data_IF_392103719458
#
_entry.id   IF_392103719458
#
_cell.length_a   1.000
_cell.length_b   1.000
_cell.length_c   1.000
_cell.angle_alpha   90.00
_cell.angle_beta   90.00
_cell.angle_gamma   90.00
#
_symmetry.space_group_name_H-M   'P 1'
#
loop_
_entity.id
_entity.type
_entity.pdbx_description
1 polymer ?
#
# COMPACT_ATOMS: atom_id res chain seq x y z
N UNK A 1 39.37 -36.20 -27.47
CA UNK A 1 39.12 -34.71 -27.72
C UNK A 1 37.34 -34.24 -27.46
N UNK A 2 36.72 -34.82 -26.44
CA UNK A 2 35.56 -34.16 -26.44
C UNK A 2 34.88 -34.19 -24.81
N UNK A 3 35.44 -34.04 -23.80
CA UNK A 3 35.02 -34.75 -22.68
C UNK A 3 35.43 -33.38 -21.11
N UNK A 4 35.97 -32.66 -22.00
CA UNK A 4 36.45 -31.47 -20.68
C UNK A 4 35.76 -30.16 -20.80
N UNK A 5 35.04 -30.11 -22.12
CA UNK A 5 33.90 -28.51 -21.85
C UNK A 5 32.73 -28.44 -21.39
N UNK A 6 32.39 -29.63 -20.30
CA UNK A 6 31.39 -29.90 -19.59
C UNK A 6 31.34 -29.48 -18.03
N UNK A 7 32.43 -29.58 -17.58
CA UNK A 7 32.80 -28.75 -16.50
C UNK A 7 32.81 -27.55 -15.80
N UNK A 8 32.24 -26.60 -17.14
CA UNK A 8 32.26 -25.00 -17.23
C UNK A 8 30.92 -24.40 -16.04
N UNK A 9 29.98 -24.72 -16.97
CA UNK A 9 28.66 -24.31 -16.66
C UNK A 9 27.88 -24.76 -14.99
N UNK A 10 28.46 -25.32 -14.18
CA UNK A 10 28.41 -24.82 -12.85
C UNK A 10 29.00 -24.02 -11.83
N UNK A 11 29.89 -22.74 -12.66
CA UNK A 11 30.33 -21.41 -11.93
C UNK A 11 29.88 -20.28 -12.03
N UNK A 12 28.44 -20.44 -12.74
CA UNK A 12 27.58 -19.01 -12.85
C UNK A 12 27.29 -18.85 -11.21
N UNK A 13 27.77 -17.66 -10.15
CA UNK A 13 26.89 -17.51 -9.21
C UNK A 13 25.70 -17.29 -9.56
N UNK A 14 24.67 -18.33 -8.93
CA UNK A 14 23.31 -17.76 -8.85
C UNK A 14 23.17 -16.71 -8.29
N UNK A 15 22.80 -15.88 -8.73
CA UNK A 15 22.72 -14.34 -8.10
C UNK A 15 21.21 -14.77 -7.01
N UNK A 16 21.15 -15.04 -6.15
CA UNK A 16 20.20 -14.69 -4.99
C UNK A 16 19.62 -13.51 -4.82
N UNK A 17 19.54 -12.69 -5.93
CA UNK A 17 18.99 -11.38 -6.22
C UNK A 17 17.74 -12.07 -6.04
N UNK A 18 16.94 -12.53 -5.54
CA UNK A 18 15.27 -12.89 -5.87
C UNK A 18 14.74 -11.37 -5.22
N UNK A 19 15.03 -10.82 -6.12
CA UNK A 19 14.11 -9.06 -6.09
C UNK A 19 12.70 -9.55 -5.29
N UNK A 20 12.27 -9.32 -4.10
CA UNK A 20 11.18 -9.96 -3.67
C UNK A 20 9.76 -9.70 -4.34
N UNK A 21 9.19 -10.16 -4.86
CA UNK A 21 8.05 -9.93 -5.85
C UNK A 21 6.71 -9.87 -5.29
N UNK A 22 7.16 -9.09 -4.00
CA UNK A 22 5.95 -8.42 -2.91
C UNK A 22 6.40 -7.08 -2.80
N UNK A 23 5.37 -6.28 -3.86
CA UNK A 23 5.44 -5.43 -4.04
C UNK A 23 4.00 -4.50 -3.34
N UNK A 24 3.49 -3.58 -3.23
CA UNK A 24 2.26 -2.87 -2.90
C UNK A 24 1.96 -3.15 -4.38
N UNK A 25 0.34 -3.54 -4.07
CA UNK A 25 -0.94 -3.65 -5.08
C UNK A 25 -0.97 -2.23 -5.43
N UNK A 26 -0.61 -1.30 -5.32
CA UNK A 26 -0.67 0.27 -5.41
C UNK A 26 -0.49 0.87 -6.69
N UNK A 27 -1.09 1.58 -7.48
CA UNK A 27 -0.74 2.36 -8.49
C UNK A 27 -1.02 4.44 -8.77
N UNK A 28 -0.44 4.75 -8.37
CA UNK A 28 -0.34 5.94 -8.45
C UNK A 28 -2.22 6.71 -9.28
N UNK A 29 -2.49 7.44 -8.83
CA UNK A 29 -3.95 7.88 -9.21
C UNK A 29 -3.49 9.16 -9.97
N UNK A 30 -3.49 9.14 -11.23
CA UNK A 30 -3.53 10.82 -12.25
C UNK A 30 -4.58 12.04 -11.56
N UNK A 31 -3.86 12.76 -11.01
CA UNK A 31 -4.89 13.88 -10.79
C UNK A 31 -4.32 15.37 -11.91
N UNK A 32 -5.35 15.91 -12.09
CA UNK A 32 -5.11 17.06 -12.99
C UNK A 32 -4.76 17.61 -12.75
N UNK A 33 -4.87 18.44 -11.46
CA UNK A 33 -4.54 19.58 -10.67
C UNK A 33 -3.25 19.20 -10.10
N UNK A 34 -2.28 20.19 -9.80
CA UNK A 34 -1.08 20.16 -9.28
C UNK A 34 -1.63 20.50 -7.47
N UNK A 35 -2.57 20.50 -7.08
CA UNK A 35 -3.54 20.56 -5.88
C UNK A 35 -4.65 20.53 -5.69
N UNK A 36 -4.73 19.60 -4.44
CA UNK A 36 -6.33 18.97 -3.93
C UNK A 36 -7.23 19.87 -3.61
N UNK A 37 -8.30 20.03 -3.83
CA UNK A 37 -9.15 21.07 -3.72
C UNK A 37 -10.36 20.11 -2.87
N UNK A 38 -10.45 20.96 -1.55
CA UNK A 38 -11.60 19.95 -0.57
C UNK A 38 -13.31 20.37 -0.85
N UNK A 39 -13.79 19.20 -1.22
CA UNK A 39 -15.02 19.25 -1.48
C UNK A 39 -15.89 18.30 -0.77
N UNK A 40 -16.88 18.74 0.03
CA UNK A 40 -17.47 18.06 0.87
C UNK A 40 -18.88 17.06 0.73
N UNK A 41 -18.61 17.39 -0.42
CA UNK A 41 -20.11 16.58 -1.12
C UNK A 41 -19.92 15.04 -1.49
N UNK A 42 -18.19 15.34 -2.20
CA UNK A 42 -17.84 13.71 -2.05
C UNK A 42 -17.63 12.75 -0.62
N UNK A 43 -18.05 11.88 -0.71
CA UNK A 43 -18.34 11.43 0.41
C UNK A 43 -17.09 10.25 1.09
N UNK A 44 -16.58 10.08 1.95
CA UNK A 44 -15.72 9.19 2.55
C UNK A 44 -16.16 7.57 1.86
N UNK A 45 -14.59 6.82 1.60
CA UNK A 45 -15.46 5.50 1.54
C UNK A 45 -15.68 4.56 2.71
N UNK A 46 -16.52 3.58 3.06
CA UNK A 46 -17.00 2.78 3.94
C UNK A 46 -15.83 1.71 4.67
N UNK A 47 -15.32 1.70 5.50
CA UNK A 47 -14.29 0.72 6.29
C UNK A 47 -14.74 -0.65 6.07
N UNK A 48 -14.59 -1.58 5.42
CA UNK A 48 -14.99 -2.77 5.54
C UNK A 48 -13.79 -4.00 6.21
N UNK A 49 -12.32 -4.01 6.67
CA UNK A 49 -11.77 -4.23 7.17
C UNK A 49 -10.45 -3.96 7.25
N UNK A 50 -9.46 -3.76 8.21
CA UNK A 50 -7.82 -3.76 8.58
C UNK A 50 -7.58 -4.87 8.86
N UNK A 51 -6.26 -5.20 8.09
CA UNK A 51 -5.53 -6.26 8.84
C UNK A 51 -4.28 -5.87 8.66
N UNK A 52 -3.29 -6.35 10.00
CA UNK A 52 -1.86 -5.75 9.99
C UNK A 52 -0.89 -7.59 9.98
N UNK A 53 0.04 -7.20 8.95
CA UNK A 53 0.62 -8.25 9.26
C UNK A 53 2.62 -7.53 9.69
N UNK A 54 3.38 -7.80 10.64
CA UNK A 54 4.11 -8.01 10.73
C UNK A 54 5.20 -8.37 10.00
N UNK A 55 6.65 -8.31 10.08
CA UNK A 55 7.63 -8.47 8.98
C UNK A 55 7.90 -10.08 10.59
N UNK A 56 8.55 -11.29 9.73
CA UNK A 56 8.88 -12.03 10.40
C UNK A 56 10.46 -12.58 10.98
N UNK A 57 10.75 -11.69 9.98
CA UNK A 57 12.59 -11.65 9.68
C UNK A 57 13.01 -13.44 9.36
N UNK A 58 14.32 -13.26 8.75
CA UNK A 58 14.46 -14.27 7.67
C UNK A 58 15.69 -14.05 7.40
N UNK A 59 16.41 -15.63 6.43
CA UNK A 59 17.12 -15.59 5.67
C UNK A 59 17.07 -14.31 4.14
N UNK A 60 16.19 -14.18 3.68
CA UNK A 60 15.48 -13.26 2.68
C UNK A 60 14.87 -12.05 2.95
N UNK A 61 15.14 -11.10 2.10
CA UNK A 61 15.21 -9.49 2.26
C UNK A 61 14.21 -9.35 2.07
N UNK A 62 12.64 -10.43 1.79
CA UNK A 62 11.30 -10.23 1.93
C UNK A 62 10.66 -10.49 3.44
N UNK A 63 11.42 -11.34 4.16
CA UNK A 63 10.57 -11.66 5.45
C UNK A 63 10.96 -10.63 6.25
N UNK A 64 11.40 -9.38 6.04
CA UNK A 64 11.41 -8.53 7.15
C UNK A 64 9.92 -7.39 6.76
N UNK A 65 9.61 -7.51 5.85
CA UNK A 65 8.16 -6.53 5.30
C UNK A 65 7.09 -6.86 5.57
N UNK A 66 6.32 -5.62 6.36
CA UNK A 66 5.13 -5.51 7.23
C UNK A 66 4.00 -5.56 6.23
N UNK A 67 2.95 -5.83 6.39
CA UNK A 67 1.99 -5.32 5.07
C UNK A 67 0.75 -4.73 6.16
N UNK A 68 -0.22 -3.44 5.56
CA UNK A 68 -0.91 -3.04 5.99
C UNK A 68 -2.19 -3.08 4.95
N UNK A 69 -3.36 -4.26 4.93
CA UNK A 69 -3.81 -4.15 4.07
C UNK A 69 -5.62 -3.52 4.62
N UNK A 70 -6.09 -2.52 3.79
CA UNK A 70 -7.20 -1.70 4.26
C UNK A 70 -8.33 -1.89 3.03
N UNK A 71 -9.42 -2.53 2.73
CA UNK A 71 -10.44 -2.98 2.66
C UNK A 71 -11.40 -1.61 2.01
N UNK A 72 -11.51 -1.34 1.30
CA UNK A 72 -12.34 -0.34 1.38
C UNK A 72 -13.45 -0.59 0.49
N UNK A 73 -14.66 0.21 0.61
CA UNK A 73 -16.08 0.04 -0.03
C UNK A 73 -16.94 1.19 -0.27
N UNK A 74 -16.77 1.39 -1.70
CA UNK A 74 -17.43 2.79 -2.45
C UNK A 74 -18.77 3.07 -2.11
N UNK A 75 -19.89 4.29 -1.60
CA UNK A 75 -21.23 4.46 -0.73
C UNK A 75 -21.92 4.37 -2.04
N UNK A 76 -23.29 3.77 -2.09
CA UNK A 76 -24.05 4.09 -3.50
C UNK A 76 -24.55 5.30 -2.93
N UNK A 77 -25.45 5.56 -4.78
CA UNK A 77 -25.78 7.13 -4.90
C UNK A 77 -24.79 8.26 -5.19
N UNK A 78 -23.66 7.73 -5.18
CA UNK A 78 -23.02 9.13 -5.59
C UNK A 78 -22.59 9.39 -6.75
N UNK A 79 -22.21 10.73 -7.36
CA UNK A 79 -22.01 11.29 -8.56
C UNK A 79 -20.81 10.21 -9.23
N UNK A 80 -19.82 9.41 -8.63
CA UNK A 80 -18.84 8.90 -8.96
C UNK A 80 -18.99 7.44 -8.91
N UNK A 81 -18.35 6.54 -9.77
CA UNK A 81 -18.00 5.39 -9.58
C UNK A 81 -16.57 4.65 -8.74
N UNK A 82 -15.83 4.19 -8.55
CA UNK A 82 -14.99 3.75 -7.95
C UNK A 82 -13.47 3.74 -8.63
N UNK A 83 -14.23 3.32 -9.85
CA UNK A 83 -13.01 3.43 -10.74
C UNK A 83 -12.25 4.87 -11.32
N UNK A 84 -13.58 6.05 -10.79
CA UNK A 84 -13.12 7.51 -11.03
C UNK A 84 -12.63 7.94 -9.80
N UNK A 85 -12.21 7.17 -8.98
CA UNK A 85 -11.97 8.01 -7.47
C UNK A 85 -10.26 6.93 -7.23
N UNK A 86 -9.34 7.79 -6.75
CA UNK A 86 -8.11 7.21 -6.33
C UNK A 86 -8.77 7.75 -4.53
N UNK A 87 -7.60 7.53 -3.44
CA UNK A 87 -7.08 7.35 -2.30
C UNK A 87 -5.77 7.97 -1.93
N UNK A 88 -6.36 9.22 -1.06
CA UNK A 88 -4.85 10.15 -0.92
C UNK A 88 -4.91 9.31 0.93
N UNK A 89 -3.54 9.08 1.49
CA UNK A 89 -3.47 8.82 2.45
C UNK A 89 -2.94 9.64 3.30
N UNK A 90 -2.95 9.86 4.77
CA UNK A 90 -1.91 11.05 5.71
C UNK A 90 -2.34 10.41 7.13
N UNK A 91 -1.31 10.48 7.89
CA UNK A 91 -0.79 10.23 9.09
C UNK A 91 -1.61 12.02 9.86
N UNK A 92 -2.98 11.49 10.97
CA UNK A 92 -3.32 12.48 11.39
C UNK A 92 -3.06 12.25 12.94
N UNK A 93 -2.28 11.52 13.62
CA UNK A 93 -1.97 10.93 14.74
C UNK A 93 -1.14 9.81 14.65
N UNK A 94 0.10 9.74 15.43
CA UNK A 94 1.05 8.63 15.88
C UNK A 94 2.81 9.04 14.54
N UNK A 95 2.85 8.04 14.17
CA UNK A 95 4.19 7.76 14.11
C UNK A 95 4.06 7.02 12.52
N UNK A 96 3.68 7.13 11.10
CA UNK A 96 4.78 5.75 10.53
C UNK A 96 5.74 5.61 9.95
N UNK A 97 6.10 4.72 10.04
CA UNK A 97 7.50 4.13 9.34
C UNK A 97 7.67 4.33 8.03
N UNK A 98 8.95 4.72 7.61
CA UNK A 98 8.98 5.17 6.18
C UNK A 98 8.72 4.51 5.30
N UNK A 99 8.02 4.52 3.89
CA UNK A 99 7.24 3.94 2.93
C UNK A 99 5.92 3.47 2.97
N UNK A 100 5.32 3.45 4.03
CA UNK A 100 4.25 3.02 4.67
C UNK A 100 3.08 3.64 4.17
N UNK A 101 3.34 4.74 3.55
CA UNK A 101 2.11 6.18 3.34
C UNK A 101 2.61 6.99 2.14
N UNK A 102 1.88 6.67 1.18
CA UNK A 102 1.57 6.57 -0.24
C UNK A 102 1.78 8.05 -0.71
N UNK A 103 2.72 8.97 -0.75
CA UNK A 103 3.01 10.28 -0.95
C UNK A 103 2.01 11.44 -2.16
N UNK A 104 1.61 10.28 -2.94
CA UNK A 104 0.73 10.73 -3.86
C UNK A 104 -0.85 9.96 -3.97
N UNK A 105 -2.32 10.40 -3.91
CA UNK A 105 -3.14 9.28 -4.68
C UNK A 105 -2.97 8.46 -5.12
N UNK A 106 -3.85 7.13 -4.88
CA UNK A 106 -3.77 6.02 -5.18
C UNK A 106 -5.06 5.41 -5.64
N UNK A 107 -5.03 4.15 -6.32
CA UNK A 107 -5.65 3.42 -6.91
C UNK A 107 -5.13 1.91 -6.48
N UNK A 108 -6.18 0.55 -6.28
CA UNK A 108 -5.61 -0.57 -6.00
C UNK A 108 -6.65 -1.39 -7.31
N UNK A 109 -6.62 -2.82 -7.35
CA UNK A 109 -8.08 -3.38 -8.03
C UNK A 109 -9.34 -3.52 -7.74
N UNK A 110 -10.02 -3.36 -8.05
CA UNK A 110 -11.55 -3.15 -8.19
C UNK A 110 -12.48 -4.17 -8.30
N UNK A 111 -13.25 -4.73 -7.29
CA UNK A 111 -14.16 -5.71 -7.18
C UNK A 111 -15.17 -5.28 -6.88
N UNK A 112 -15.94 -4.49 -7.90
CA UNK A 112 -17.28 -3.96 -7.74
C UNK A 112 -17.04 -2.93 -7.34
N UNK A 113 -17.77 -2.85 -5.52
CA UNK A 113 -17.29 -1.39 -5.42
C UNK A 113 -16.34 -1.55 -4.27
N UNK A 114 -15.56 -2.40 -4.33
CA UNK A 114 -14.88 -2.65 -3.07
C UNK A 114 -13.40 -2.74 -3.56
N UNK A 115 -12.54 -2.45 -2.90
CA UNK A 115 -10.98 -2.44 -3.19
C UNK A 115 -10.20 -2.81 -2.15
N UNK A 116 -8.85 -3.59 -2.44
CA UNK A 116 -8.19 -3.78 -1.20
C UNK A 116 -7.03 -2.95 -1.58
N UNK A 117 -6.60 -2.24 -0.20
CA UNK A 117 -4.87 -1.49 -0.63
C UNK A 117 -3.87 -1.84 0.07
N UNK A 118 -3.26 -2.65 -0.22
CA UNK A 118 -1.44 -3.72 0.75
C UNK A 118 -0.68 -2.37 0.25
N UNK A 119 -0.78 -1.38 1.43
CA UNK A 119 0.46 -0.79 1.84
C UNK A 119 1.62 -1.42 2.38
N UNK A 120 2.65 -1.29 2.28
CA UNK A 120 4.13 -2.14 2.62
C UNK A 120 4.94 -1.39 2.81
N UNK A 121 5.58 -1.73 4.05
CA UNK A 121 7.10 -1.09 4.76
C UNK A 121 8.01 -2.15 4.90
N UNK A 122 9.16 -1.35 5.65
CA UNK A 122 10.20 -2.70 5.68
C UNK A 122 10.34 -2.48 7.42
N UNK A 123 9.76 -3.33 7.86
CA UNK A 123 9.62 -3.55 9.07
C UNK A 123 10.64 -4.28 10.10
N UNK A 124 11.58 -4.66 9.43
CA UNK A 124 13.10 -5.21 9.43
C UNK A 124 12.37 -6.45 10.20
N UNK A 125 13.60 -6.90 11.47
CA UNK A 125 13.59 -8.42 11.94
C UNK A 125 12.67 -7.89 13.58
N UNK A 126 12.28 -9.12 13.60
CA UNK A 126 11.09 -8.66 14.71
C UNK A 126 12.32 -8.09 16.77
N UNK A 127 13.26 -8.34 16.43
CA UNK A 127 14.14 -7.99 18.00
C UNK A 127 14.24 -6.31 17.37
N UNK A 128 14.01 -5.61 16.09
CA UNK A 128 14.36 -4.34 15.59
C UNK A 128 13.59 -3.41 15.31
N UNK A 129 12.01 -4.36 15.21
CA UNK A 129 10.21 -3.65 15.22
C UNK A 129 10.07 -2.48 15.81
N UNK A 130 9.50 -1.75 15.68
CA UNK A 130 8.75 -0.25 16.47
C UNK A 130 6.94 -0.84 16.27
N UNK A 131 6.92 -0.41 17.62
CA UNK A 131 5.12 -0.20 17.64
C UNK A 131 4.35 0.57 16.79
N UNK A 132 3.45 0.14 16.48
CA UNK A 132 2.51 0.83 14.96
C UNK A 132 1.56 1.69 15.78
N UNK A 133 1.60 2.58 16.67
CA UNK A 133 0.37 3.65 17.00
C UNK A 133 -0.38 4.65 16.24
N UNK A 134 -1.04 4.62 14.84
CA UNK A 134 -1.17 5.93 14.14
C UNK A 134 -2.51 5.46 13.63
N UNK A 135 -2.71 6.49 13.31
CA UNK A 135 -4.52 7.25 13.10
C UNK A 135 -4.04 7.58 10.94
N UNK A 136 -4.69 6.75 10.51
CA UNK A 136 -4.73 7.57 9.01
C UNK A 136 -5.99 7.91 8.25
N UNK A 137 -5.74 9.16 8.06
CA UNK A 137 -6.81 9.31 7.10
C UNK A 137 -6.93 9.13 5.66
N UNK A 138 -7.63 8.89 4.97
CA UNK A 138 -8.24 8.00 4.21
C UNK A 138 -9.32 8.82 3.04
N UNK A 139 -8.84 9.59 2.41
CA UNK A 139 -9.75 10.74 1.81
C UNK A 139 -9.69 10.45 0.04
N UNK A 140 -10.88 10.46 -0.64
CA UNK A 140 -11.06 9.89 -1.94
C UNK A 140 -10.86 11.08 -2.91
N UNK A 141 -10.41 11.37 -3.86
CA UNK A 141 -9.74 12.01 -5.05
C UNK A 141 -10.39 12.02 -6.08
N UNK A 142 -11.05 12.71 -6.75
CA UNK A 142 -11.39 12.59 -8.27
C UNK A 142 -10.08 12.91 -9.27
N UNK A 143 -10.42 12.57 -10.40
CA UNK A 143 -9.01 13.01 -11.50
C UNK A 143 -9.36 14.81 -11.72
N UNK A 144 -10.06 14.99 -11.36
CA UNK A 144 -10.24 16.74 -11.56
C UNK A 144 -9.58 17.19 -10.05
N UNK A 145 -9.15 16.47 -9.53
CA UNK A 145 -8.63 16.70 -7.98
C UNK A 145 -9.49 17.24 -6.51
N UNK A 146 -10.35 17.70 -7.13
CA UNK A 146 -11.58 17.19 -5.90
C UNK A 146 -11.13 16.28 -4.66
N UNK A 147 -11.14 16.69 -3.27
CA UNK A 147 -10.73 16.07 -2.61
C UNK A 147 -11.62 15.78 -1.38
N UNK A 148 -12.46 14.91 -1.12
CA UNK A 148 -13.90 14.24 -0.38
C UNK A 148 -13.10 14.68 1.11
N UNK A 149 -14.69 14.05 2.18
CA UNK A 149 -14.55 14.23 3.28
C UNK A 149 -13.60 12.46 3.93
N UNK A 150 -12.70 12.53 5.27
CA UNK A 150 -12.19 11.60 5.37
C UNK A 150 -12.66 10.76 5.84
N UNK A 151 -12.06 9.30 5.45
CA UNK A 151 -12.70 7.96 6.52
C UNK A 151 -11.09 7.85 7.37
N UNK A 152 -11.48 7.61 8.96
CA UNK A 152 -9.88 7.71 10.01
C UNK A 152 -9.80 6.15 10.18
N UNK A 153 -8.69 5.78 10.19
CA UNK A 153 -8.74 4.25 10.01
C UNK A 153 -7.42 4.25 11.35
N UNK A 154 -7.94 3.22 12.34
CA UNK A 154 -6.98 3.47 13.67
C UNK A 154 -6.14 2.15 13.00
N UNK A 155 -4.81 2.13 13.23
CA UNK A 155 -3.90 1.22 13.31
C UNK A 155 -3.37 0.54 14.83
N UNK A 156 -2.85 -0.30 14.98
CA UNK A 156 -2.37 -0.66 16.46
C UNK A 156 -2.15 -2.03 16.43
N UNK A 157 -0.55 -1.69 16.37
CA UNK A 157 0.32 -3.45 16.73
C UNK A 157 1.63 -2.78 17.88
N UNK A 158 1.91 -3.44 18.44
CA UNK A 158 2.64 -4.06 19.56
C UNK A 158 4.24 -4.08 19.03
#
# INVERSE_FOLDING_TARGET
MKLWYLLFLCMLPAQAVGACAFDTNLQPFKVARSSLLDWSDLPPPELEQVTLTRGLGGGASCDELGFLNIQLKWPRGTPYDLEEIGFEYRVVSGEAPEDLVPDAPVVAPIRGRRTEHQLTWNDGTPDGQQPLHLVLEVRPVTAEGWRGRPLQVRVDSP
#
